data_IF_913959586691
#
_entry.id   IF_913959586691
#
_cell.length_a   1.000
_cell.length_b   1.000
_cell.length_c   1.000
_cell.angle_alpha   90.00
_cell.angle_beta   90.00
_cell.angle_gamma   90.00
#
_symmetry.space_group_name_H-M   'P 1'
#
loop_
_entity.id
_entity.type
_entity.pdbx_description
1 polymer ?
#
# COMPACT_ATOMS: atom_id res chain seq x y z
N UNK A 1 -33.52 18.56 -2.89
CA UNK A 1 -32.65 19.74 -3.12
C UNK A 1 -31.97 20.18 -2.08
N UNK A 2 -32.99 20.56 -0.76
CA UNK A 2 -32.84 21.78 -0.22
C UNK A 2 -31.51 21.39 1.07
N UNK A 3 -31.69 20.16 1.33
CA UNK A 3 -31.13 19.80 2.59
C UNK A 3 -29.44 19.33 1.98
N UNK A 4 -28.98 19.28 0.86
CA UNK A 4 -27.25 19.11 -0.26
C UNK A 4 -27.22 20.66 -0.13
N UNK A 5 -28.12 21.55 -0.21
CA UNK A 5 -27.71 22.98 -0.77
C UNK A 5 -27.46 23.99 0.62
N UNK A 6 -28.10 23.41 2.05
CA UNK A 6 -27.98 23.73 2.85
C UNK A 6 -26.52 23.26 3.68
N UNK A 7 -26.42 22.18 3.32
CA UNK A 7 -24.90 21.47 3.65
C UNK A 7 -23.45 22.20 3.52
N UNK A 8 -23.59 22.27 2.11
CA UNK A 8 -22.77 23.19 0.99
C UNK A 8 -23.07 24.44 1.01
N UNK A 9 -23.97 25.28 2.02
CA UNK A 9 -24.04 26.56 2.20
C UNK A 9 -22.56 27.54 2.84
N UNK A 10 -22.31 28.40 2.41
CA UNK A 10 -21.28 29.10 2.97
C UNK A 10 -21.15 29.25 4.80
N UNK A 11 -22.51 29.29 5.35
CA UNK A 11 -22.72 29.28 6.74
C UNK A 11 -22.34 28.41 6.84
N UNK A 12 -22.44 27.18 6.91
CA UNK A 12 -22.11 26.12 7.16
C UNK A 12 -20.55 25.17 6.92
N UNK A 13 -19.77 25.74 8.33
CA UNK A 13 -18.72 25.63 8.25
C UNK A 13 -17.88 24.06 8.17
N UNK A 14 -18.99 23.24 8.83
CA UNK A 14 -18.73 21.46 9.13
C UNK A 14 -18.16 20.63 7.99
N UNK A 15 -19.15 20.78 6.83
CA UNK A 15 -18.58 19.92 5.91
C UNK A 15 -17.13 20.20 4.97
N UNK A 16 -16.83 21.65 5.10
CA UNK A 16 -15.42 21.84 4.46
C UNK A 16 -14.56 21.19 5.79
N UNK A 17 -14.57 21.63 6.65
CA UNK A 17 -13.65 21.63 7.59
C UNK A 17 -12.97 19.80 8.42
N UNK A 18 -14.27 18.79 7.87
CA UNK A 18 -14.45 17.76 7.78
C UNK A 18 -13.91 16.93 6.89
N UNK A 19 -14.18 17.60 5.42
CA UNK A 19 -13.16 16.88 4.46
C UNK A 19 -12.31 17.65 4.17
N UNK A 20 -11.45 18.68 4.96
CA UNK A 20 -9.80 18.78 4.54
C UNK A 20 -9.67 17.90 5.87
N UNK A 21 -10.14 17.92 7.10
CA UNK A 21 -9.85 17.05 8.18
C UNK A 21 -9.37 15.59 7.59
N UNK A 22 -10.06 14.77 6.59
CA UNK A 22 -9.69 13.53 6.21
C UNK A 22 -8.96 13.11 5.20
N UNK A 23 -8.76 14.47 4.05
CA UNK A 23 -7.60 14.86 3.53
C UNK A 23 -6.32 15.03 4.10
N UNK A 24 -6.40 15.68 4.91
CA UNK A 24 -4.92 15.69 6.06
C UNK A 24 -4.29 15.02 6.56
N UNK A 25 -6.13 13.30 7.06
CA UNK A 25 -6.01 12.38 7.83
C UNK A 25 -4.91 11.16 6.99
N UNK A 26 -5.25 11.38 5.47
CA UNK A 26 -4.79 10.59 4.34
C UNK A 26 -3.43 10.73 4.21
N UNK A 27 -2.86 12.48 4.24
CA UNK A 27 -2.06 13.02 3.87
C UNK A 27 -0.65 12.66 5.43
N UNK A 28 -1.19 13.49 6.41
CA UNK A 28 -0.15 13.53 7.78
C UNK A 28 -0.93 12.33 8.12
N UNK A 29 -1.47 11.04 8.47
CA UNK A 29 -1.95 10.41 9.01
C UNK A 29 -2.43 10.72 10.14
N UNK A 30 -2.70 12.07 11.13
CA UNK A 30 -3.65 11.98 12.03
C UNK A 30 -4.47 13.35 11.57
N UNK A 31 -5.70 13.44 11.95
CA UNK A 31 -6.66 14.79 11.59
C UNK A 31 -5.99 15.39 12.83
N UNK A 32 -6.25 16.93 11.59
CA UNK A 32 -6.08 18.14 13.09
C UNK A 32 -7.12 18.02 14.09
N UNK A 33 -8.30 17.35 13.78
CA UNK A 33 -8.61 16.82 14.75
C UNK A 33 -8.93 15.42 14.88
N UNK A 34 -8.23 14.25 15.64
CA UNK A 34 -7.80 13.42 15.65
C UNK A 34 -9.35 12.27 15.42
N UNK A 35 -10.12 12.60 16.17
CA UNK A 35 -11.53 11.85 16.55
C UNK A 35 -12.07 12.41 14.98
N UNK A 36 -12.05 11.92 13.86
CA UNK A 36 -12.65 12.11 12.60
C UNK A 36 -13.97 11.71 12.50
N UNK A 37 -14.39 10.76 13.08
CA UNK A 37 -15.79 10.70 13.24
C UNK A 37 -16.68 11.57 13.77
N UNK A 38 -16.38 12.18 15.00
CA UNK A 38 -17.03 13.36 15.72
C UNK A 38 -16.25 14.72 15.72
N UNK A 39 -16.85 15.42 14.95
CA UNK A 39 -16.58 17.25 15.13
C UNK A 39 -17.47 18.09 16.21
N UNK A 40 -18.17 17.48 16.89
CA UNK A 40 -18.95 17.94 17.91
C UNK A 40 -18.49 17.85 19.31
N UNK A 41 -19.07 18.16 20.51
CA UNK A 41 -18.52 18.40 21.67
C UNK A 41 -18.10 17.39 22.41
N UNK A 42 -18.31 15.78 21.93
CA UNK A 42 -17.37 14.86 22.53
C UNK A 42 -16.45 14.23 21.91
N UNK A 43 -16.29 15.31 20.47
CA UNK A 43 -14.60 14.58 19.86
C UNK A 43 -13.34 15.83 20.56
N UNK A 44 -12.34 15.55 19.82
CA UNK A 44 -11.04 16.68 20.28
C UNK A 44 -11.34 17.82 19.56
N UNK A 45 -10.86 18.82 20.52
CA UNK A 45 -10.24 20.01 19.78
C UNK A 45 -9.19 20.24 18.94
N UNK A 46 -9.39 20.31 17.66
CA UNK A 46 -8.19 20.52 16.63
C UNK A 46 -7.19 21.06 16.93
N UNK A 47 -6.06 20.56 16.56
CA UNK A 47 -4.29 20.73 17.20
C UNK A 47 -4.05 21.86 16.61
N UNK A 48 -4.38 22.29 15.23
CA UNK A 48 -4.48 23.71 14.88
C UNK A 48 -5.45 24.29 13.95
N UNK A 49 -6.60 24.89 15.11
CA UNK A 49 -7.67 25.22 14.60
C UNK A 49 -7.51 26.59 13.54
N UNK A 50 -7.00 27.75 13.06
CA UNK A 50 -6.56 28.27 12.14
C UNK A 50 -6.06 27.97 10.86
N UNK A 51 -5.55 26.83 11.01
CA UNK A 51 -4.83 25.94 9.49
C UNK A 51 -6.05 25.39 9.37
N UNK A 52 -6.52 24.41 9.82
CA UNK A 52 -8.50 23.72 9.88
C UNK A 52 -9.27 24.97 9.21
N UNK A 53 -8.96 26.17 9.63
CA UNK A 53 -10.40 27.01 9.10
C UNK A 53 -9.52 27.65 7.58
N UNK A 54 -8.54 27.92 7.69
CA UNK A 54 -7.84 28.15 6.30
C UNK A 54 -7.74 27.31 5.59
N UNK A 55 -7.62 25.94 5.68
CA UNK A 55 -7.81 24.76 4.47
C UNK A 55 -9.85 24.54 4.12
N UNK A 56 -9.87 24.75 5.41
CA UNK A 56 -11.67 24.63 5.14
C UNK A 56 -12.05 25.74 4.27
N UNK A 57 -11.57 26.82 4.10
CA UNK A 57 -12.05 28.33 3.07
C UNK A 57 -11.28 27.48 1.84
N UNK A 58 -9.89 27.56 1.48
CA UNK A 58 -9.40 27.32 0.51
C UNK A 58 -10.00 25.65 -0.35
N UNK A 59 -10.76 24.90 0.54
CA UNK A 59 -11.39 23.85 -0.60
C UNK A 59 -12.63 24.33 -1.02
N UNK A 60 -12.99 25.24 -0.40
CA UNK A 60 -14.24 25.62 -0.76
C UNK A 60 -14.26 26.53 -1.95
N UNK A 61 -13.31 27.67 -1.85
CA UNK A 61 -12.66 28.58 -2.77
C UNK A 61 -12.15 27.98 -4.13
N UNK A 62 -11.87 27.09 -3.96
CA UNK A 62 -11.33 26.19 -5.41
C UNK A 62 -12.10 25.30 -5.87
N UNK A 63 -13.31 25.47 -5.89
CA UNK A 63 -14.86 24.75 -6.14
C UNK A 63 -14.89 23.00 -5.54
N UNK A 64 -14.35 22.49 -4.38
CA UNK A 64 -14.15 21.70 -4.09
C UNK A 64 -13.23 21.21 -4.57
N UNK A 65 -11.80 21.04 -5.07
CA UNK A 65 -11.23 20.73 -5.79
C UNK A 65 -10.13 19.83 -4.60
N UNK A 66 -10.98 18.06 -4.96
CA UNK A 66 -9.36 17.35 -4.16
C UNK A 66 -8.38 17.42 -4.48
N UNK A 67 -8.11 17.48 -5.91
CA UNK A 67 -6.37 16.60 -6.49
C UNK A 67 -5.77 19.02 -6.33
N UNK A 68 -6.16 19.67 -6.43
CA UNK A 68 -5.79 20.97 -5.46
C UNK A 68 -5.82 20.74 -3.83
N UNK A 69 -6.44 20.24 -3.25
CA UNK A 69 -6.13 20.26 -2.04
C UNK A 69 -5.19 19.07 -1.94
N UNK A 70 -4.69 18.40 -2.41
CA UNK A 70 -3.64 16.96 -2.12
C UNK A 70 -2.52 17.62 -2.70
N UNK A 71 -2.60 18.24 -3.82
CA UNK A 71 -1.35 18.97 -4.51
C UNK A 71 -0.21 19.80 -3.40
N UNK A 72 -1.82 21.13 -2.74
CA UNK A 72 -1.17 21.80 -1.19
C UNK A 72 -0.98 21.15 -0.57
N UNK A 73 -1.18 19.64 -0.03
CA UNK A 73 -0.70 19.16 1.18
C UNK A 73 0.88 17.93 1.13
N UNK A 74 0.87 17.90 -0.20
CA UNK A 74 1.83 16.85 -0.61
C UNK A 74 2.88 17.75 -1.51
N UNK A 75 2.63 19.01 -1.40
CA UNK A 75 4.17 20.07 -1.49
C UNK A 75 4.51 21.06 -0.53
N UNK A 76 4.13 20.60 0.82
CA UNK A 76 3.99 21.44 1.94
C UNK A 76 5.62 21.06 2.44
N UNK A 77 6.03 21.85 3.60
CA UNK A 77 7.01 21.72 4.09
C UNK A 77 7.44 20.39 5.08
N UNK A 78 6.04 21.01 5.76
CA UNK A 78 5.72 19.50 6.79
C UNK A 78 5.45 18.37 6.32
N UNK A 79 4.88 17.57 4.90
CA UNK A 79 4.95 16.96 4.56
C UNK A 79 6.59 16.45 4.30
N UNK A 80 7.48 17.54 3.43
CA UNK A 80 8.51 17.01 3.86
C UNK A 80 9.78 16.99 4.31
N UNK A 81 9.33 16.93 5.82
CA UNK A 81 9.95 16.95 6.85
C UNK A 81 10.11 14.73 6.92
N UNK A 82 11.53 14.99 7.34
CA UNK A 82 12.26 13.58 7.74
C UNK A 82 11.22 13.11 8.84
N UNK A 83 10.86 11.66 8.66
CA UNK A 83 10.11 10.58 9.74
C UNK A 83 11.20 10.48 11.10
N UNK A 84 12.53 10.62 10.67
CA UNK A 84 13.60 10.72 11.76
C UNK A 84 13.12 10.70 13.24
N UNK A 85 13.00 10.11 14.31
CA UNK A 85 12.17 10.44 15.55
C UNK A 85 13.77 11.09 16.26
N UNK A 86 13.84 12.46 16.74
CA UNK A 86 14.66 13.36 17.01
C UNK A 86 14.32 13.36 18.78
N UNK A 87 15.13 12.76 19.62
CA UNK A 87 15.33 12.91 20.68
C UNK A 87 14.28 13.79 21.79
N UNK A 88 14.88 15.05 21.08
CA UNK A 88 14.81 16.29 21.66
C UNK A 88 13.14 16.94 21.70
N UNK A 89 12.62 16.31 20.77
CA UNK A 89 11.37 16.88 19.99
C UNK A 89 10.24 15.66 21.01
N UNK A 90 10.76 14.18 20.71
CA UNK A 90 9.77 13.12 20.97
C UNK A 90 9.54 13.59 22.28
N UNK A 91 9.85 13.75 23.75
CA UNK A 91 9.46 14.64 24.38
C UNK A 91 8.28 15.40 24.51
N UNK A 92 8.51 16.35 23.67
CA UNK A 92 7.57 17.89 23.29
C UNK A 92 6.14 17.51 22.68
N UNK A 93 6.42 16.77 21.41
CA UNK A 93 5.14 15.61 20.39
C UNK A 93 5.37 14.59 20.21
N UNK A 94 5.48 13.64 21.28
CA UNK A 94 5.41 12.12 21.35
C UNK A 94 4.38 11.35 20.15
N UNK A 95 3.01 12.43 19.85
CA UNK A 95 2.15 11.57 19.03
C UNK A 95 2.18 12.47 17.55
N UNK A 96 3.34 13.19 17.64
CA UNK A 96 3.85 13.96 16.22
C UNK A 96 2.39 14.30 15.71
N UNK A 97 1.45 15.26 17.24
CA UNK A 97 0.35 16.62 16.68
C UNK A 97 0.87 17.55 16.23
N UNK A 98 1.90 18.08 16.51
CA UNK A 98 2.69 19.43 15.92
C UNK A 98 3.31 19.10 14.97
N UNK A 99 3.45 18.38 14.02
CA UNK A 99 4.08 17.82 13.05
C UNK A 99 5.62 18.35 12.94
N UNK A 100 6.31 17.28 14.60
CA UNK A 100 7.61 17.46 14.98
C UNK A 100 8.51 17.04 13.66
N UNK A 101 8.08 16.26 12.97
CA UNK A 101 8.63 15.23 12.20
C UNK A 101 8.13 14.44 11.00
N UNK A 102 8.27 14.01 10.06
CA UNK A 102 7.66 13.37 9.00
C UNK A 102 6.44 12.35 9.14
N UNK A 103 5.53 12.15 8.87
CA UNK A 103 4.74 10.85 9.91
C UNK A 103 4.64 9.50 8.80
N UNK A 104 5.30 8.67 9.32
CA UNK A 104 5.51 7.32 9.10
C UNK A 104 4.28 6.51 9.28
N UNK A 105 3.65 6.08 8.26
CA UNK A 105 2.46 5.21 7.98
C UNK A 105 2.70 4.03 6.97
N UNK A 106 2.61 2.98 7.41
CA UNK A 106 2.08 1.67 6.67
C UNK A 106 1.38 2.06 5.63
N UNK A 107 1.16 1.65 4.11
CA UNK A 107 -0.02 1.60 3.36
C UNK A 107 -0.87 0.82 3.94
N UNK A 108 -2.30 0.78 3.34
CA UNK A 108 -3.48 0.07 3.70
C UNK A 108 -2.97 -0.99 2.79
N UNK A 109 -3.83 -2.07 3.16
CA UNK A 109 -4.06 -3.78 2.02
C UNK A 109 -4.03 -3.54 0.73
N UNK A 110 -5.07 -2.77 0.51
CA UNK A 110 -5.17 -2.29 -1.20
C UNK A 110 -4.26 -1.63 -1.56
N UNK A 111 -3.08 -0.90 -1.10
CA UNK A 111 -1.85 0.09 -1.88
C UNK A 111 -0.85 -0.98 -1.37
N UNK A 112 -1.11 -1.42 -1.18
CA UNK A 112 0.76 -2.27 -0.64
C UNK A 112 0.52 -3.77 -1.94
N UNK A 113 -0.77 -4.11 -2.26
CA UNK A 113 -0.62 -4.92 -2.91
C UNK A 113 -0.76 -4.24 -4.29
N UNK A 114 -0.89 -3.03 -4.55
CA UNK A 114 -1.35 -2.26 -5.71
C UNK A 114 0.02 -1.47 -5.94
N UNK A 115 0.84 -1.22 -4.97
CA UNK A 115 2.06 -1.34 -5.24
C UNK A 115 3.48 -2.24 -5.30
N UNK A 116 3.08 -3.49 -5.43
CA UNK A 116 3.85 -4.74 -5.01
C UNK A 116 3.67 -4.96 -6.86
N UNK A 117 2.62 -4.80 -7.44
CA UNK A 117 1.93 -5.00 -8.50
C UNK A 117 2.39 -3.68 -9.49
N UNK A 118 2.73 -3.05 -9.20
CA UNK A 118 3.08 -1.72 -9.59
C UNK A 118 4.62 -1.84 -9.98
N UNK A 119 5.40 -1.76 -8.70
CA UNK A 119 7.04 -2.25 -8.85
C UNK A 119 7.12 -3.52 -9.90
N UNK A 120 6.31 -4.57 -9.95
CA UNK A 120 6.83 -5.37 -10.85
C UNK A 120 5.90 -5.30 -12.36
N UNK A 121 5.81 -4.33 -12.29
CA UNK A 121 4.78 -3.84 -13.97
C UNK A 121 3.83 -4.65 -14.46
N UNK A 122 3.12 -5.36 -13.18
CA UNK A 122 1.90 -6.19 -13.76
C UNK A 122 0.23 -5.23 -13.59
N UNK A 123 0.13 -4.48 -12.38
CA UNK A 123 -0.52 -3.38 -12.19
C UNK A 123 -1.59 -2.47 -13.58
N UNK A 124 -2.75 -3.32 -13.46
CA UNK A 124 -3.93 -2.72 -14.74
C UNK A 124 -4.57 -1.64 -13.82
N UNK A 125 -3.87 -0.74 -14.51
CA UNK A 125 -4.89 0.55 -14.24
C UNK A 125 -6.19 0.89 -14.84
N UNK A 126 -6.98 0.14 -15.11
CA UNK A 126 -8.42 0.15 -16.59
C UNK A 126 -9.35 0.40 -15.39
N UNK A 127 -9.81 2.16 -15.56
CA UNK A 127 -10.62 2.29 -14.53
C UNK A 127 -12.46 1.44 -15.21
N UNK A 128 -12.87 1.31 -14.04
CA UNK A 128 -14.41 0.76 -14.28
C UNK A 128 -14.37 -0.84 -14.67
N UNK A 129 -15.81 -1.05 -15.38
CA UNK A 129 -15.76 -2.84 -15.72
C UNK A 129 -15.85 -3.20 -14.40
N UNK A 130 -16.43 -4.60 -14.90
CA UNK A 130 -16.78 -5.37 -13.89
C UNK A 130 -15.48 -5.73 -12.76
N UNK A 131 -16.22 -6.46 -11.44
CA UNK A 131 -15.35 -6.68 -10.37
C UNK A 131 -14.34 -7.69 -10.69
N UNK A 132 -12.83 -8.01 -10.27
CA UNK A 132 -12.34 -9.16 -10.74
C UNK A 132 -11.84 -10.06 -9.14
N UNK A 133 -11.52 -11.61 -9.46
CA UNK A 133 -11.32 -12.54 -8.70
C UNK A 133 -9.75 -12.71 -8.57
N UNK A 134 -8.76 -12.06 -8.06
CA UNK A 134 -7.55 -12.23 -8.05
C UNK A 134 -7.12 -14.10 -7.39
N UNK A 135 -5.62 -14.10 -6.99
CA UNK A 135 -5.46 -15.56 -5.99
C UNK A 135 -6.37 -15.31 -5.05
N UNK A 136 -6.64 -16.43 -4.55
CA UNK A 136 -7.30 -16.65 -3.00
C UNK A 136 -7.20 -18.01 -2.95
N UNK A 137 -7.09 -18.86 -1.83
CA UNK A 137 -6.81 -20.37 -1.78
C UNK A 137 -7.60 -20.73 -1.95
N UNK A 138 -7.94 -21.92 -1.98
CA UNK A 138 -9.37 -22.90 -2.54
C UNK A 138 -10.57 -23.19 -1.69
N UNK A 139 -11.25 -23.62 -1.42
CA UNK A 139 -12.73 -23.60 -0.36
C UNK A 139 -12.91 -22.88 0.63
N UNK A 140 -12.15 -21.77 0.75
CA UNK A 140 -13.16 -20.40 1.71
C UNK A 140 -14.06 -20.16 1.71
N UNK A 141 -14.89 -19.80 0.14
CA UNK A 141 -16.28 -19.34 -0.42
C UNK A 141 -17.40 -20.30 0.41
N UNK A 142 -16.64 -22.04 -0.19
CA UNK A 142 -17.73 -22.95 0.09
C UNK A 142 -18.07 -23.60 1.38
N UNK A 143 -17.16 -23.35 2.58
CA UNK A 143 -16.78 -23.47 3.81
C UNK A 143 -17.83 -22.48 4.34
N UNK A 144 -18.42 -21.52 4.10
CA UNK A 144 -19.17 -19.88 4.47
C UNK A 144 -20.63 -20.16 3.49
N UNK A 145 -20.55 -20.47 2.87
CA UNK A 145 -21.55 -20.21 1.78
C UNK A 145 -22.52 -21.60 2.27
N UNK A 146 -23.97 -21.01 2.48
CA UNK A 146 -25.55 -21.86 2.10
C UNK A 146 -25.65 -22.94 0.34
N UNK A 147 -25.61 -24.13 0.53
CA UNK A 147 -25.72 -24.84 -0.31
C UNK A 147 -26.37 -24.04 -1.40
N UNK A 148 -27.24 -23.23 -1.54
CA UNK A 148 -28.33 -22.41 -2.48
C UNK A 148 -27.75 -21.34 -3.02
N UNK A 149 -26.32 -20.90 -2.78
CA UNK A 149 -25.94 -19.74 -2.68
C UNK A 149 -25.16 -19.57 -3.89
N UNK A 150 -25.24 -18.63 -5.21
CA UNK A 150 -25.00 -18.50 -6.18
C UNK A 150 -23.49 -17.74 -6.25
N UNK A 151 -22.77 -17.40 -5.22
CA UNK A 151 -21.42 -17.50 -5.02
C UNK A 151 -20.86 -18.04 -4.11
N UNK A 152 -21.25 -19.00 -4.32
CA UNK A 152 -20.60 -20.52 -3.50
C UNK A 152 -19.37 -21.02 -3.52
N UNK A 153 -19.05 -20.91 -4.85
CA UNK A 153 -17.96 -20.89 -5.42
C UNK A 153 -16.82 -20.19 -5.82
N UNK A 154 -15.61 -20.23 -5.61
CA UNK A 154 -14.61 -18.64 -5.93
C UNK A 154 -13.86 -19.37 -7.05
N UNK A 155 -14.29 -18.67 -8.10
CA UNK A 155 -14.13 -18.83 -9.40
C UNK A 155 -12.83 -17.97 -9.68
N UNK A 156 -11.63 -18.16 -9.97
CA UNK A 156 -10.40 -17.41 -9.77
C UNK A 156 -10.48 -16.42 -11.37
N UNK A 157 -10.43 -15.70 -11.28
CA UNK A 157 -9.63 -15.08 -12.89
C UNK A 157 -8.70 -14.95 -13.35
N UNK A 158 -8.73 -15.08 -14.62
CA UNK A 158 -7.53 -14.97 -15.71
C UNK A 158 -6.73 -13.72 -15.87
N UNK A 159 -5.90 -14.16 -16.41
CA UNK A 159 -4.64 -12.69 -16.94
C UNK A 159 -4.72 -11.52 -16.44
N UNK A 160 -5.44 -10.34 -17.31
CA UNK A 160 -5.15 -9.02 -16.41
C UNK A 160 -6.32 -9.11 -15.02
N UNK A 161 -7.40 -10.00 -14.91
CA UNK A 161 -8.14 -9.84 -13.98
C UNK A 161 -7.41 -9.88 -12.61
N UNK A 162 -6.23 -10.57 -12.46
CA UNK A 162 -5.55 -10.97 -11.54
C UNK A 162 -4.84 -9.75 -11.24
N UNK A 163 -4.50 -8.96 -11.91
CA UNK A 163 -3.32 -7.72 -11.55
C UNK A 163 -4.55 -6.66 -11.42
N UNK A 164 -5.59 -6.64 -11.44
CA UNK A 164 -6.70 -5.03 -11.40
C UNK A 164 -5.70 -4.30 -10.01
N UNK A 165 -6.04 -2.95 -10.03
CA UNK A 165 -6.46 -2.29 -9.17
C UNK A 165 -7.40 -3.17 -7.80
N UNK A 166 -6.61 -3.24 -6.92
CA UNK A 166 -7.23 -3.26 -5.73
C UNK A 166 -9.00 -3.23 -5.27
N UNK A 167 -9.10 -1.71 -5.74
CA UNK A 167 -10.35 -1.43 -5.79
C UNK A 167 -11.42 -2.15 -6.39
N UNK A 168 -11.18 -2.68 -7.13
CA UNK A 168 -11.85 -3.40 -8.57
C UNK A 168 -11.91 -5.15 -7.50
N UNK A 169 -11.28 -5.73 -6.75
CA UNK A 169 -11.59 -6.59 -6.23
C UNK A 169 -13.18 -7.15 -5.51
N UNK A 170 -13.25 -8.20 -6.10
CA UNK A 170 -14.90 -8.72 -5.20
C UNK A 170 -14.42 -9.30 -4.01
N UNK A 171 -15.38 -8.27 -3.49
CA UNK A 171 -15.50 -8.68 -1.60
C UNK A 171 -16.74 -9.41 -1.59
N UNK A 172 -16.41 -10.70 -1.03
CA UNK A 172 -17.40 -11.27 -0.35
C UNK A 172 -17.75 -10.93 0.84
N UNK A 173 -19.15 -10.23 1.39
CA UNK A 173 -19.26 -9.82 3.00
C UNK A 173 -18.94 -10.61 4.16
N UNK A 174 -19.38 -12.14 3.73
CA UNK A 174 -19.33 -13.18 4.12
C UNK A 174 -17.88 -13.89 4.16
N UNK A 175 -16.67 -13.81 3.54
CA UNK A 175 -15.39 -14.29 3.40
C UNK A 175 -14.53 -13.42 2.64
N UNK A 176 -14.21 -12.05 3.19
CA UNK A 176 -13.19 -10.88 2.43
C UNK A 176 -12.28 -11.57 1.42
N UNK A 177 -11.21 -11.34 0.96
CA UNK A 177 -10.21 -11.58 0.47
C UNK A 177 -9.48 -11.85 1.80
N UNK A 178 -8.48 -12.54 1.92
CA UNK A 178 -8.06 -13.39 3.23
C UNK A 178 -6.24 -12.09 3.37
N UNK A 179 -5.69 -12.22 2.56
CA UNK A 179 -4.27 -11.23 2.41
C UNK A 179 -4.92 -9.87 3.02
N UNK A 180 -5.79 -9.41 2.41
CA UNK A 180 -6.76 -7.90 2.41
C UNK A 180 -7.27 -7.88 3.99
N UNK A 181 -7.64 -8.30 4.81
CA UNK A 181 -8.30 -9.08 6.17
C UNK A 181 -6.80 -8.92 6.81
N UNK A 182 -5.76 -9.77 6.84
CA UNK A 182 -4.45 -9.76 7.57
C UNK A 182 -3.90 -8.54 7.24
N UNK A 183 -4.32 -7.59 6.21
CA UNK A 183 -3.38 -6.44 6.27
C UNK A 183 -4.11 -5.46 6.70
N UNK A 184 -5.39 -5.60 7.34
CA UNK A 184 -6.02 -4.95 8.21
C UNK A 184 -7.39 -3.85 7.32
N UNK A 185 -7.37 -4.65 6.27
CA UNK A 185 -8.67 -4.24 5.41
C UNK A 185 -10.17 -4.16 5.95
N UNK A 186 -10.91 -3.75 6.17
CA UNK A 186 -11.96 -3.63 6.94
C UNK A 186 -13.13 -4.88 5.88
N UNK A 187 -13.79 -5.78 6.76
CA UNK A 187 -14.93 -6.54 6.11
C UNK A 187 -15.92 -5.76 5.31
N UNK A 188 -16.09 -4.91 5.32
CA UNK A 188 -17.52 -3.76 4.72
C UNK A 188 -18.62 -4.33 5.31
N UNK A 189 -18.82 -5.39 6.64
CA UNK A 189 -20.33 -5.34 7.23
C UNK A 189 -21.00 -4.11 7.74
N UNK A 190 -19.79 -2.97 8.38
CA UNK A 190 -20.16 -2.23 8.91
C UNK A 190 -19.54 -0.44 8.70
N UNK A 191 -19.69 0.52 8.58
CA UNK A 191 -19.16 1.38 8.04
C UNK A 191 -17.70 1.99 8.94
N UNK A 192 -16.29 2.07 8.69
CA UNK A 192 -15.39 1.97 9.27
C UNK A 192 -14.96 3.58 8.88
N UNK A 193 -14.55 4.65 9.40
CA UNK A 193 -14.42 6.24 9.30
C UNK A 193 -13.23 5.59 9.59
N UNK A 194 -12.48 5.09 10.69
CA UNK A 194 -10.50 4.88 10.94
C UNK A 194 -10.40 3.45 10.83
N UNK A 195 -9.24 3.16 10.22
CA UNK A 195 -9.28 1.93 9.62
C UNK A 195 -8.09 2.30 10.91
N UNK A 196 -7.43 0.49 11.54
CA UNK A 196 -6.34 0.34 12.23
C UNK A 196 -5.62 0.05 11.23
N UNK A 197 -4.55 -0.12 12.24
CA UNK A 197 -3.00 -0.51 11.61
C UNK A 197 -2.56 -1.13 12.57
N UNK A 198 -2.09 -2.48 12.43
CA UNK A 198 -1.52 -3.25 13.31
C UNK A 198 -0.12 -3.40 12.51
N UNK A 199 0.97 -3.99 13.53
CA UNK A 199 2.29 -4.40 13.07
C UNK A 199 2.23 -6.07 13.27
N UNK A 200 2.26 -7.16 12.69
CA UNK A 200 1.78 -8.29 13.09
C UNK A 200 2.66 -9.44 12.07
N UNK A 201 3.36 -10.27 12.93
CA UNK A 201 4.13 -11.45 12.09
C UNK A 201 3.57 -12.02 10.83
N UNK A 202 2.37 -12.29 10.97
CA UNK A 202 1.48 -12.87 9.88
C UNK A 202 1.41 -11.65 9.09
N UNK A 203 1.42 -9.73 8.76
CA UNK A 203 1.62 -9.77 7.69
C UNK A 203 2.70 -9.59 7.27
N UNK A 204 3.76 -9.84 7.58
CA UNK A 204 5.30 -9.59 6.98
C UNK A 204 5.29 -11.45 6.34
N UNK A 205 4.34 -12.28 6.71
CA UNK A 205 4.68 -13.59 6.38
C UNK A 205 3.48 -13.53 4.74
N UNK A 206 2.82 -12.67 4.45
CA UNK A 206 1.98 -12.57 4.04
C UNK A 206 2.78 -11.81 2.90
N UNK A 207 3.46 -11.10 3.30
CA UNK A 207 4.39 -10.20 1.94
C UNK A 207 5.24 -11.24 1.42
N UNK A 208 5.90 -12.12 2.29
CA UNK A 208 6.54 -13.02 1.64
C UNK A 208 6.27 -14.40 1.16
N UNK A 209 5.13 -14.98 1.16
CA UNK A 209 4.53 -16.12 1.00
C UNK A 209 3.40 -15.71 0.24
N UNK A 210 2.64 -14.81 0.31
CA UNK A 210 1.06 -15.20 -0.46
C UNK A 210 1.69 -14.99 -2.59
N UNK A 211 0.82 -15.70 -2.90
CA UNK A 211 1.27 -16.03 -4.33
C UNK A 211 1.13 -14.68 -5.34
N UNK A 212 -0.22 -13.48 -4.86
CA UNK A 212 0.46 -12.58 -5.73
C UNK A 212 1.78 -11.71 -5.58
N UNK A 213 2.09 -11.45 -4.26
CA UNK A 213 3.06 -11.00 -3.78
C UNK A 213 4.74 -11.54 -4.20
N UNK A 214 4.85 -13.13 -4.53
CA UNK A 214 5.75 -14.04 -4.72
C UNK A 214 5.84 -13.94 -6.29
N UNK A 215 4.82 -13.33 -6.99
CA UNK A 215 4.55 -13.64 -8.58
C UNK A 215 4.73 -11.84 -8.87
N UNK A 216 4.73 -11.19 -8.36
CA UNK A 216 5.59 -9.34 -8.61
C UNK A 216 6.30 -9.49 -7.88
N UNK A 217 7.30 -10.16 -6.94
CA UNK A 217 8.70 -9.71 -6.49
C UNK A 217 9.44 -10.53 -7.93
N UNK A 218 8.66 -11.75 -8.58
CA UNK A 218 9.36 -12.42 -9.98
C UNK A 218 9.40 -11.36 -11.17
N UNK A 219 8.01 -10.84 -10.89
CA UNK A 219 7.47 -9.82 -12.39
C UNK A 219 9.11 -8.49 -12.32
N UNK A 220 9.02 -7.99 -10.59
CA UNK A 220 10.18 -7.25 -10.48
C UNK A 220 11.49 -7.66 -11.02
N UNK A 221 11.49 -8.68 -10.13
CA UNK A 221 13.17 -9.13 -10.48
C UNK A 221 13.20 -9.30 -11.98
N UNK A 222 12.40 -9.86 -12.67
CA UNK A 222 12.33 -9.87 -14.44
C UNK A 222 12.95 -8.67 -15.20
N UNK A 223 12.16 -7.68 -14.89
CA UNK A 223 12.06 -6.12 -15.48
C UNK A 223 13.48 -6.02 -14.76
N UNK A 224 13.97 -6.06 -13.58
CA UNK A 224 15.30 -5.32 -12.96
C UNK A 224 16.29 -6.04 -14.28
N UNK A 225 16.35 -7.38 -14.12
CA UNK A 225 17.53 -8.00 -15.09
C UNK A 225 17.38 -7.43 -15.94
N UNK A 226 16.26 -7.53 -16.85
CA UNK A 226 16.75 -6.14 -18.35
C UNK A 226 16.71 -5.62 -18.50
N UNK A 227 16.85 -4.26 -17.52
CA UNK A 227 16.44 -2.67 -16.90
C UNK A 227 18.34 -2.31 -17.39
N UNK A 228 19.13 -3.19 -16.69
CA UNK A 228 20.42 -3.13 -16.32
C UNK A 228 21.41 -4.30 -16.61
N UNK A 229 22.38 -3.98 -17.26
CA UNK A 229 23.74 -5.30 -17.62
C UNK A 229 24.40 -5.27 -16.41
N UNK A 230 25.08 -4.71 -15.52
CA UNK A 230 25.56 -4.69 -13.75
C UNK A 230 24.71 -4.90 -13.05
N UNK A 231 25.32 -5.94 -11.62
CA UNK A 231 24.46 -6.05 -10.47
C UNK A 231 24.29 -4.81 -9.96
N UNK A 232 24.99 -3.62 -9.70
CA UNK A 232 25.21 -2.96 -9.03
C UNK A 232 24.10 -1.74 -9.57
N UNK A 233 24.37 -1.90 -10.80
CA UNK A 233 22.97 -0.64 -11.12
C UNK A 233 21.43 -1.72 -11.33
N UNK A 234 21.72 -2.54 -11.19
CA UNK A 234 19.98 -3.86 -10.80
C UNK A 234 19.65 -2.90 -9.51
N UNK A 235 21.04 -3.16 -8.93
CA UNK A 235 20.58 -3.29 -7.05
C UNK A 235 19.99 -1.92 -6.76
N UNK A 236 20.89 -0.94 -7.17
CA UNK A 236 20.32 0.41 -7.93
C UNK A 236 19.13 1.22 -7.61
N UNK A 237 18.71 0.21 -8.94
CA UNK A 237 17.40 0.61 -9.80
C UNK A 237 16.07 -0.26 -8.48
N UNK A 238 16.66 -1.33 -8.68
CA UNK A 238 15.40 -1.91 -7.92
C UNK A 238 15.36 -1.44 -6.09
N UNK A 239 15.98 -0.83 -5.59
CA UNK A 239 15.90 -0.37 -4.48
C UNK A 239 15.38 0.96 -4.21
N UNK A 240 15.55 1.95 -5.38
CA UNK A 240 15.46 3.00 -5.66
C UNK A 240 13.74 2.79 -6.50
N UNK A 241 12.92 1.89 -6.84
CA UNK A 241 11.88 1.39 -7.26
C UNK A 241 11.06 1.10 -5.96
N UNK A 242 11.64 0.49 -5.03
CA UNK A 242 11.02 0.34 -4.01
C UNK A 242 10.81 1.55 -2.67
N UNK A 243 11.59 2.18 -2.95
CA UNK A 243 12.04 3.45 -1.67
C UNK A 243 11.88 4.56 -2.33
N UNK A 244 12.07 4.95 -3.43
CA UNK A 244 11.94 5.90 -4.01
C UNK A 244 13.41 7.01 -4.34
N UNK A 245 14.43 6.17 -3.18
CA UNK A 245 16.02 7.07 -2.99
C UNK A 245 16.74 6.51 -3.38
N UNK A 246 17.99 6.56 -3.00
CA UNK A 246 19.01 5.76 -3.88
C UNK A 246 20.30 4.89 -2.68
N UNK A 247 20.56 3.86 -2.52
CA UNK A 247 20.72 2.62 -1.63
C UNK A 247 22.29 3.80 -1.31
N UNK A 248 22.55 4.12 0.28
CA UNK A 248 23.79 4.27 0.86
C UNK A 248 25.28 3.05 0.40
N UNK A 249 26.18 3.50 0.86
CA UNK A 249 27.21 2.75 0.72
C UNK A 249 27.10 1.22 1.95
N UNK A 250 26.60 1.17 2.82
CA UNK A 250 26.31 0.41 3.95
C UNK A 250 25.00 -0.50 3.15
N UNK A 251 23.48 0.19 2.80
CA UNK A 251 22.69 -0.92 1.70
C UNK A 251 23.10 -1.26 0.42
N UNK A 252 23.67 -0.63 0.18
CA UNK A 252 24.59 -1.77 -1.36
C UNK A 252 25.59 -2.59 -1.12
N UNK A 253 25.46 -2.19 0.22
CA UNK A 253 26.77 -3.72 0.47
C UNK A 253 26.55 -4.88 0.96
N UNK A 254 25.02 -4.89 1.82
CA UNK A 254 24.17 -5.77 2.25
C UNK A 254 23.14 -6.08 1.43
N UNK A 255 23.11 -5.30 0.48
CA UNK A 255 22.15 -5.85 -0.94
C UNK A 255 23.01 -6.89 -1.78
N UNK A 256 24.12 -6.09 -2.01
CA UNK A 256 25.18 -7.37 -2.82
C UNK A 256 25.42 -8.72 -2.13
N UNK A 257 25.70 -8.57 -0.83
CA UNK A 257 25.80 -9.91 0.15
C UNK A 257 24.76 -10.22 0.17
N UNK A 258 23.43 -10.56 0.24
CA UNK A 258 21.91 -10.93 -0.26
C UNK A 258 21.77 -11.70 -1.32
N UNK A 259 22.54 -11.08 -2.76
CA UNK A 259 22.23 -11.59 -3.57
C UNK A 259 23.15 -12.46 -3.66
N UNK A 260 24.30 -12.63 -3.35
CA UNK A 260 25.28 -13.65 -3.23
C UNK A 260 24.94 -14.77 -2.51
N UNK A 261 24.41 -14.38 -1.46
CA UNK A 261 23.86 -15.77 -0.63
C UNK A 261 22.49 -16.39 -1.83
N UNK A 262 21.91 -15.76 -2.06
CA UNK A 262 20.93 -16.25 -2.74
C UNK A 262 21.07 -17.18 -3.68
N UNK A 263 22.11 -16.59 -4.73
CA UNK A 263 22.57 -17.14 -5.97
C UNK A 263 23.39 -18.76 -5.09
N UNK A 264 24.21 -18.46 -4.30
CA UNK A 264 24.67 -19.60 -3.84
C UNK A 264 23.63 -20.74 -3.61
N UNK A 265 22.74 -20.41 -2.81
CA UNK A 265 21.80 -21.25 -2.03
C UNK A 265 20.65 -21.63 -3.95
N UNK A 266 20.38 -20.80 -4.43
CA UNK A 266 19.60 -21.55 -6.11
C UNK A 266 20.68 -22.11 -7.16
N UNK A 267 21.77 -22.01 -6.98
CA UNK A 267 23.35 -22.80 -7.71
C UNK A 267 23.25 -24.41 -6.47
N UNK A 268 23.14 -24.45 -5.40
CA UNK A 268 22.43 -25.96 -4.71
C UNK A 268 21.67 -26.51 -4.98
N UNK A 269 20.53 -25.49 -5.28
CA UNK A 269 19.33 -26.59 -5.45
C UNK A 269 18.64 -26.04 -6.58
N UNK A 270 18.50 -26.52 -7.91
CA UNK A 270 18.00 -25.62 -9.36
C UNK A 270 16.26 -26.06 -8.83
N UNK A 271 15.99 -27.28 -8.61
CA UNK A 271 14.69 -27.68 -8.45
C UNK A 271 13.57 -26.26 -7.89
N UNK A 272 14.46 -26.25 -6.12
CA UNK A 272 13.79 -25.10 -5.87
C UNK A 272 13.93 -24.02 -6.21
N UNK A 273 14.61 -23.51 -7.46
CA UNK A 273 14.59 -22.45 -8.16
C UNK A 273 13.63 -22.48 -9.31
N UNK A 274 13.68 -23.38 -9.83
CA UNK A 274 12.29 -23.74 -10.43
C UNK A 274 10.92 -23.50 -9.98
N UNK A 275 10.72 -24.19 -8.81
CA UNK A 275 9.80 -23.81 -8.61
C UNK A 275 8.90 -22.29 -8.16
N UNK A 276 10.33 -21.99 -7.51
CA UNK A 276 10.00 -20.30 -6.81
C UNK A 276 9.32 -19.66 -8.22
N UNK A 277 10.43 -19.95 -9.87
CA UNK A 277 10.24 -19.08 -11.29
C UNK A 277 8.81 -19.18 -11.72
N UNK A 278 8.27 -20.35 -11.15
CA UNK A 278 6.72 -20.47 -11.78
C UNK A 278 5.46 -20.31 -10.72
N UNK A 279 5.62 -19.73 -9.88
CA UNK A 279 4.50 -18.93 -9.03
C UNK A 279 4.05 -18.05 -9.48
N UNK A 280 2.88 -18.02 -10.06
CA UNK A 280 2.17 -17.28 -10.40
C UNK A 280 1.48 -17.43 -12.04
N UNK A 281 0.53 -16.49 -12.50
CA UNK A 281 0.61 -16.57 -13.87
C UNK A 281 1.25 -15.96 -14.88
N UNK A 282 1.95 -15.27 -14.53
CA UNK A 282 2.75 -14.06 -14.98
C UNK A 282 3.87 -14.97 -15.83
N UNK A 283 4.24 -14.05 -17.36
CA UNK A 283 4.99 -15.49 -17.95
C UNK A 283 6.55 -15.11 -17.18
N UNK A 284 6.77 -15.85 -17.61
CA UNK A 284 8.96 -16.23 -17.48
C UNK A 284 9.18 -15.28 -18.76
N UNK A 285 9.75 -14.61 -18.41
CA UNK A 285 10.71 -14.13 -20.14
C UNK A 285 12.11 -15.49 -20.54
N UNK A 286 11.37 -15.52 -21.72
CA UNK A 286 12.43 -16.28 -22.71
C UNK A 286 13.61 -16.12 -22.59
N UNK A 287 14.63 -17.73 -21.84
CA UNK A 287 15.81 -17.61 -22.15
C UNK A 287 16.07 -16.81 -20.65
N UNK A 288 15.74 -16.80 -19.66
CA UNK A 288 16.00 -16.59 -18.29
C UNK A 288 16.80 -17.64 -17.52
N UNK A 289 17.54 -17.54 -16.74
CA UNK A 289 18.65 -18.40 -16.10
C UNK A 289 17.37 -18.70 -14.66
N UNK A 290 17.05 -20.00 -14.40
CA UNK A 290 15.70 -19.82 -13.81
C UNK A 290 16.76 -19.64 -12.04
N UNK A 291 17.58 -20.01 -12.13
CA UNK A 291 18.74 -19.79 -11.04
C UNK A 291 18.38 -18.61 -10.43
N UNK A 292 19.19 -17.69 -11.56
CA UNK A 292 19.59 -16.31 -11.29
C UNK A 292 18.39 -15.68 -11.20
N UNK A 293 17.15 -16.06 -11.84
CA UNK A 293 15.89 -15.28 -11.70
C UNK A 293 15.06 -15.57 -10.47
N UNK A 294 15.47 -16.51 -9.74
CA UNK A 294 15.25 -16.95 -8.58
C UNK A 294 15.89 -16.29 -7.22
N UNK A 295 16.96 -15.88 -7.80
CA UNK A 295 17.69 -15.61 -6.78
C UNK A 295 17.61 -13.40 -6.58
N UNK A 296 17.63 -13.44 -7.60
CA UNK A 296 16.99 -12.10 -7.72
C UNK A 296 15.57 -11.60 -7.33
N UNK A 297 14.55 -12.93 -7.26
CA UNK A 297 13.21 -13.02 -6.96
C UNK A 297 12.95 -12.81 -5.35
N UNK A 298 14.22 -13.56 -4.54
CA UNK A 298 14.18 -13.38 -3.22
C UNK A 298 14.54 -12.39 -2.51
N UNK A 299 15.27 -11.38 -3.49
CA UNK A 299 15.94 -9.97 -3.11
C UNK A 299 14.81 -9.39 -3.63
N UNK A 300 14.07 -9.38 -4.56
CA UNK A 300 13.15 -8.40 -4.90
C UNK A 300 11.97 -8.42 -3.60
N UNK A 301 11.98 -9.56 -3.22
CA UNK A 301 10.60 -9.92 -1.93
C UNK A 301 11.36 -9.20 -0.94
N UNK A 302 12.42 -9.65 -0.68
CA UNK A 302 13.12 -8.85 0.61
C UNK A 302 12.69 -7.54 0.38
N UNK A 303 13.19 -6.75 -0.60
CA UNK A 303 12.92 -5.25 -0.78
C UNK A 303 11.00 -5.22 -0.61
N UNK A 304 10.60 -5.89 -1.10
CA UNK A 304 9.07 -5.21 -1.01
C UNK A 304 8.56 -5.64 0.32
N UNK A 305 9.55 -6.41 1.30
CA UNK A 305 8.77 -6.61 2.51
C UNK A 305 9.73 -5.49 3.80
N UNK A 306 10.54 -4.77 2.96
CA UNK A 306 11.11 -3.64 3.87
C UNK A 306 10.45 -2.83 4.42
N UNK A 307 10.01 -1.96 5.69
CA UNK A 307 10.07 -1.13 6.21
C UNK A 307 9.92 -0.03 5.50
N UNK A 308 10.86 0.88 4.67
CA UNK A 308 11.00 1.53 4.18
C UNK A 308 10.35 1.28 2.51
N UNK A 309 9.89 0.29 2.48
CA UNK A 309 9.07 0.09 1.15
C UNK A 309 7.53 0.08 1.49
N UNK A 310 6.95 -0.72 2.57
CA UNK A 310 5.65 -0.78 3.23
C UNK A 310 4.86 0.59 4.35
N UNK A 311 5.82 1.51 4.43
CA UNK A 311 5.24 2.75 5.46
C UNK A 311 6.30 3.71 4.27
N UNK A 312 5.37 4.85 4.05
CA UNK A 312 5.78 6.15 4.13
C UNK A 312 6.78 6.81 4.86
N UNK A 313 7.49 7.40 4.48
CA UNK A 313 8.55 7.64 5.61
C UNK A 313 9.42 9.40 5.27
#
# INVERSE_FOLDING_TARGET
MGLAQWLLAPENPLVARVAVNRLWEMVFGTGIVATTEDFGLQGEFPSHPELLDWLAVEFRESGWDVQHMLRLLLTSEAYALSSRVRPDLAERDPENRLLARGSRRRLHAEALRDNALHIGGLLVERFGGPSVKPYQPEGLWQEVAMLQSNTRVYERGEGEALWRRSVYTYWKRACPPPAMLTLDAPTREFCNIRRMNTNTPLQALVLWNDEQFVEAARAFAARTLGEAAKDDERLALAFRRTTSRHPDADELALLRAALADFRARYASAPADAQALVEVGEAPVPAGSDAAELAAWTLLCSSLLNLDATICRS
#
